data_IF_691481106881
#
_entry.id   IF_691481106881
#
_cell.length_a   1.000
_cell.length_b   1.000
_cell.length_c   1.000
_cell.angle_alpha   90.00
_cell.angle_beta   90.00
_cell.angle_gamma   90.00
#
_symmetry.space_group_name_H-M   'P 1'
#
loop_
_entity.id
_entity.type
_entity.pdbx_description
1 polymer ?
#
# COMPACT_ATOMS: atom_id res chain seq x y z
N UNK A 1 12.86 17.37 2.29
CA UNK A 1 12.66 18.64 1.01
C UNK A 1 11.78 17.72 -0.29
N UNK A 2 10.52 18.89 -0.57
CA UNK A 2 10.12 18.76 -1.40
C UNK A 2 10.76 18.27 -3.08
N UNK A 3 10.21 17.56 -3.64
CA UNK A 3 10.58 17.22 -4.75
C UNK A 3 9.60 16.66 -5.75
N UNK A 4 10.00 17.25 -7.39
CA UNK A 4 9.26 17.11 -8.19
C UNK A 4 8.86 15.89 -8.68
N UNK A 5 7.47 15.36 -8.80
CA UNK A 5 7.02 13.96 -8.77
C UNK A 5 5.98 13.94 -10.13
N UNK A 6 6.17 12.91 -10.84
CA UNK A 6 5.14 13.04 -12.00
C UNK A 6 4.08 12.15 -11.66
N UNK A 7 2.96 12.62 -12.78
CA UNK A 7 1.54 11.83 -12.22
C UNK A 7 0.98 11.23 -13.65
N UNK A 8 0.92 10.14 -13.61
CA UNK A 8 0.66 9.27 -14.55
C UNK A 8 -0.91 9.91 -15.01
N UNK A 9 -1.45 9.94 -16.28
CA UNK A 9 -2.45 9.67 -17.45
C UNK A 9 -3.26 8.83 -16.10
N UNK A 10 -3.11 6.87 -16.30
CA UNK A 10 -3.56 6.84 -15.58
C UNK A 10 -4.26 6.46 -14.05
N UNK A 11 -4.04 7.47 -13.56
CA UNK A 11 -3.86 8.07 -12.26
C UNK A 11 -5.21 8.30 -12.16
N UNK A 12 -5.78 9.25 -13.48
CA UNK A 12 -7.00 9.81 -13.04
C UNK A 12 -8.15 8.88 -13.45
N UNK A 13 -7.75 7.68 -14.29
CA UNK A 13 -8.88 6.70 -14.62
C UNK A 13 -8.97 5.38 -13.59
N UNK A 14 -8.54 5.83 -12.87
CA UNK A 14 -8.15 4.14 -11.72
C UNK A 14 -9.53 4.21 -10.93
N UNK A 15 -10.09 3.55 -11.48
CA UNK A 15 -11.55 3.19 -9.89
C UNK A 15 -10.95 3.08 -8.37
N UNK A 16 -9.77 2.76 -8.19
CA UNK A 16 -9.43 2.99 -6.73
C UNK A 16 -9.28 4.27 -6.42
N UNK A 17 -8.34 5.36 -7.35
CA UNK A 17 -8.75 6.69 -7.23
C UNK A 17 -10.08 7.27 -7.46
N UNK A 18 -10.98 7.32 -7.92
CA UNK A 18 -12.43 7.49 -8.61
C UNK A 18 -13.10 7.48 -7.28
N UNK A 19 -13.29 6.17 -6.25
CA UNK A 19 -13.97 6.22 -5.02
C UNK A 19 -13.19 7.16 -3.80
N UNK A 20 -12.13 7.58 -3.99
CA UNK A 20 -11.81 8.25 -2.59
C UNK A 20 -12.46 9.77 -3.15
N UNK A 21 -12.57 10.30 -1.82
CA UNK A 21 -12.71 12.08 -1.83
C UNK A 21 -12.14 13.06 -2.53
N UNK A 22 -12.12 13.87 -3.61
CA UNK A 22 -11.29 14.96 -3.90
C UNK A 22 -10.03 15.45 -3.11
N UNK A 23 -10.40 15.51 -2.10
CA UNK A 23 -9.01 15.93 -1.08
C UNK A 23 -8.35 15.18 -0.10
N UNK A 24 -9.00 13.94 -0.13
CA UNK A 24 -8.01 12.88 -0.37
C UNK A 24 -6.91 12.37 -1.62
N UNK A 25 -7.26 12.63 -2.72
CA UNK A 25 -6.69 12.64 -3.95
C UNK A 25 -5.73 13.24 -3.96
N UNK A 26 -6.31 14.71 -3.72
CA UNK A 26 -5.14 16.33 -3.97
C UNK A 26 -3.88 15.71 -2.91
N UNK A 27 -4.84 15.46 -1.38
CA UNK A 27 -3.75 15.10 -0.21
C UNK A 27 -2.81 13.75 -0.79
N UNK A 28 -3.14 12.54 -1.44
CA UNK A 28 -2.63 11.58 -1.84
C UNK A 28 -1.17 12.14 -2.71
N UNK A 29 -1.73 12.81 -4.19
CA UNK A 29 -0.59 13.29 -4.88
C UNK A 29 0.32 14.41 -4.42
N UNK A 30 0.06 15.42 -3.46
CA UNK A 30 1.01 16.22 -2.78
C UNK A 30 1.77 15.62 -2.11
N UNK A 31 1.34 14.44 -1.22
CA UNK A 31 2.34 13.33 -0.47
C UNK A 31 3.38 12.61 -1.41
N UNK A 32 3.10 12.66 -2.42
CA UNK A 32 4.26 12.17 -3.08
C UNK A 32 5.38 12.90 -3.48
N UNK A 33 5.00 14.48 -3.12
CA UNK A 33 6.09 15.52 -3.65
C UNK A 33 7.22 15.63 -2.54
N UNK A 34 6.36 14.87 -1.22
CA UNK A 34 7.16 15.01 0.61
C UNK A 34 7.83 13.85 1.02
N UNK A 35 7.55 13.00 -0.02
CA UNK A 35 8.41 11.60 -0.01
C UNK A 35 9.93 11.33 -0.45
N UNK A 36 10.13 11.17 0.26
CA UNK A 36 11.58 10.64 -0.46
C UNK A 36 12.05 9.67 -1.70
N UNK A 37 12.90 9.15 -1.99
CA UNK A 37 12.67 8.59 -3.20
C UNK A 37 12.22 6.42 -3.16
N UNK A 38 11.69 7.03 -1.64
CA UNK A 38 11.25 5.28 -1.41
C UNK A 38 10.10 5.39 -0.81
N UNK A 39 9.37 6.60 -1.40
CA UNK A 39 7.70 6.94 -1.05
C UNK A 39 7.87 7.15 0.46
N UNK A 40 8.49 7.52 1.01
CA UNK A 40 8.29 7.45 2.77
C UNK A 40 8.60 8.90 3.13
N UNK A 41 7.57 9.19 4.23
CA UNK A 41 8.00 11.02 4.74
C UNK A 41 7.15 10.44 6.42
N UNK A 42 7.14 11.72 6.99
CA UNK A 42 6.83 12.03 8.61
C UNK A 42 5.60 11.84 8.55
N UNK A 43 4.84 10.80 9.44
CA UNK A 43 3.14 11.07 9.68
C UNK A 43 3.24 12.03 10.42
N UNK A 44 2.84 13.03 10.19
CA UNK A 44 2.19 14.22 10.97
C UNK A 44 1.74 15.34 10.18
N UNK A 45 0.30 15.26 10.83
CA UNK A 45 -0.83 16.30 10.11
C UNK A 45 -0.40 17.49 9.76
N UNK A 46 -0.11 18.31 10.74
CA UNK A 46 0.61 19.89 10.87
C UNK A 46 1.84 20.12 9.39
N UNK A 47 2.58 18.96 9.61
CA UNK A 47 3.96 19.12 8.50
C UNK A 47 3.33 19.14 6.90
N UNK A 48 2.03 17.92 7.19
CA UNK A 48 1.30 17.98 6.14
C UNK A 48 0.55 18.50 5.23
N UNK A 49 0.15 18.99 6.17
CA UNK A 49 -1.27 20.31 5.84
C UNK A 49 -0.02 21.71 5.57
N UNK A 50 0.98 22.20 6.25
CA UNK A 50 1.87 23.11 5.82
C UNK A 50 2.38 22.94 4.69
N UNK A 51 2.69 21.77 4.35
CA UNK A 51 3.14 21.26 2.66
C UNK A 51 2.31 21.84 1.47
N UNK A 52 1.60 20.95 1.81
CA UNK A 52 0.57 20.67 0.62
C UNK A 52 -0.83 21.58 1.19
N UNK A 53 -1.42 22.33 1.31
CA UNK A 53 -2.53 22.83 1.70
C UNK A 53 -2.23 24.18 2.63
N UNK A 54 -1.15 24.94 2.77
CA UNK A 54 -0.63 25.90 2.92
C UNK A 54 -1.75 27.47 3.10
N UNK A 55 -2.27 27.80 1.95
CA UNK A 55 -3.03 28.54 1.72
C UNK A 55 -4.50 28.10 1.81
N UNK A 56 -5.29 26.60 2.32
CA UNK A 56 -6.54 26.30 2.16
C UNK A 56 -6.99 25.85 3.52
N UNK A 57 -8.52 26.58 3.79
CA UNK A 57 -8.78 26.24 4.84
C UNK A 57 -9.33 25.00 5.35
N UNK A 58 -8.28 24.30 5.21
CA UNK A 58 -8.49 22.46 5.86
C UNK A 58 -7.59 22.73 7.22
N UNK A 59 -8.26 21.64 8.08
CA UNK A 59 -8.14 21.11 9.26
C UNK A 59 -7.31 20.15 9.44
N UNK A 60 -6.61 20.60 10.89
CA UNK A 60 -5.53 19.16 10.90
C UNK A 60 -6.54 17.40 10.77
N UNK A 61 -7.70 18.07 11.47
CA UNK A 61 -8.92 16.68 11.46
C UNK A 61 -9.08 16.32 10.20
N UNK A 62 -9.02 17.26 9.26
CA UNK A 62 -9.64 17.19 7.79
C UNK A 62 -8.09 16.26 7.20
N UNK A 63 -7.27 16.50 7.63
CA UNK A 63 -5.69 16.02 6.98
C UNK A 63 -5.81 14.66 8.21
N UNK A 64 -5.90 13.97 8.96
CA UNK A 64 -5.68 13.12 9.71
C UNK A 64 -6.97 12.48 9.15
N UNK A 65 -8.18 12.36 8.50
CA UNK A 65 -9.55 11.85 7.77
C UNK A 65 -8.68 11.66 6.69
N UNK A 66 -8.03 12.23 5.81
CA UNK A 66 -7.66 11.84 4.90
C UNK A 66 -6.77 10.62 4.23
N UNK A 67 -5.46 10.61 5.77
CA UNK A 67 -4.61 9.68 5.55
C UNK A 67 -5.27 8.34 6.79
N UNK A 68 -6.42 8.95 6.87
CA UNK A 68 -7.03 7.70 7.73
C UNK A 68 -7.99 6.73 6.55
N UNK A 69 -8.27 7.34 5.78
CA UNK A 69 -9.03 7.12 4.36
C UNK A 69 -7.86 6.20 3.27
N UNK A 70 -6.93 6.87 3.33
CA UNK A 70 -5.66 6.49 2.30
C UNK A 70 -5.29 4.90 2.78
N UNK A 71 -5.21 5.05 4.20
CA UNK A 71 -4.71 3.74 4.73
C UNK A 71 -5.80 3.02 4.72
N UNK A 72 -7.00 2.81 4.93
CA UNK A 72 -8.02 2.28 4.98
C UNK A 72 -8.29 1.48 3.64
N UNK A 73 -7.78 2.26 2.52
CA UNK A 73 -7.73 1.91 1.32
C UNK A 73 -6.63 0.99 0.67
N UNK A 74 -5.23 1.18 1.87
CA UNK A 74 -4.31 0.59 1.07
C UNK A 74 -3.24 1.17 0.27
N UNK A 75 -3.60 2.48 0.69
CA UNK A 75 -2.82 3.74 -0.82
C UNK A 75 -1.89 4.25 0.22
N UNK A 76 -1.52 3.97 1.59
CA UNK A 76 -0.24 4.72 2.45
C UNK A 76 -0.17 3.49 3.43
N UNK A 77 1.08 3.25 3.94
CA UNK A 77 1.21 2.57 5.31
C UNK A 77 1.68 2.77 6.34
N UNK A 78 1.19 3.46 7.03
CA UNK A 78 0.96 4.49 8.72
C UNK A 78 2.24 3.68 9.63
N UNK A 79 3.11 3.92 9.90
CA UNK A 79 3.71 3.37 10.80
C UNK A 79 4.71 3.93 11.85
N UNK A 80 4.90 3.17 13.67
CA UNK A 80 5.75 3.96 13.85
C UNK A 80 7.22 3.59 14.49
N UNK A 81 8.53 3.78 14.30
CA UNK A 81 9.62 3.80 14.66
C UNK A 81 10.62 4.02 15.94
N UNK A 82 10.46 3.67 17.12
CA UNK A 82 10.73 4.44 18.46
C UNK A 82 9.39 5.10 18.73
N UNK A 83 9.31 6.78 19.16
CA UNK A 83 8.64 7.57 19.25
C UNK A 83 8.37 8.31 17.71
N UNK A 84 8.64 8.12 16.67
CA UNK A 84 8.32 8.54 15.68
C UNK A 84 7.60 8.20 14.44
N UNK A 85 6.21 8.79 14.16
CA UNK A 85 5.64 8.57 12.93
C UNK A 85 5.91 8.58 11.81
N UNK A 86 5.82 7.93 11.12
CA UNK A 86 5.71 7.60 9.78
C UNK A 86 5.01 6.90 8.47
N UNK A 87 4.62 7.49 7.40
CA UNK A 87 3.88 7.10 5.95
C UNK A 87 5.07 6.11 5.14
N UNK A 88 4.35 5.46 4.19
CA UNK A 88 4.55 5.16 3.26
C UNK A 88 3.84 4.88 1.87
N UNK A 89 4.11 5.53 0.76
CA UNK A 89 3.29 5.13 0.15
C UNK A 89 3.32 3.70 -0.65
N UNK A 90 2.19 3.08 -0.51
CA UNK A 90 1.99 1.57 -1.22
C UNK A 90 2.30 1.62 -2.68
N UNK A 91 3.35 0.52 -3.86
CA UNK A 91 3.33 0.34 -4.64
C UNK A 91 4.19 1.57 -5.10
N UNK A 92 5.44 2.41 -4.43
CA UNK A 92 6.06 3.36 -4.88
C UNK A 92 6.67 3.72 -6.03
N UNK A 93 7.08 2.21 -6.35
CA UNK A 93 7.83 2.02 -7.95
C UNK A 93 6.85 2.09 -8.84
N UNK A 94 5.15 1.88 -8.83
CA UNK A 94 4.73 1.98 -9.86
C UNK A 94 4.15 3.12 -10.08
N UNK A 95 4.20 3.74 -8.50
CA UNK A 95 3.84 5.74 -9.35
C UNK A 95 5.06 6.53 -9.93
N UNK A 96 5.86 6.19 -9.51
CA UNK A 96 7.10 7.04 -9.59
C UNK A 96 8.81 6.09 -10.17
N UNK A 97 9.28 6.39 -11.60
CA UNK A 97 10.07 5.85 -12.12
C UNK A 97 11.51 6.74 -11.82
N UNK A 98 12.19 6.40 -10.92
CA UNK A 98 13.09 7.08 -10.54
C UNK A 98 14.52 6.40 -10.61
N UNK A 99 15.56 7.06 -11.69
CA UNK A 99 16.33 6.55 -12.28
C UNK A 99 17.53 5.92 -11.21
N UNK A 100 17.60 7.33 -10.18
CA UNK A 100 18.59 7.08 -9.13
C UNK A 100 18.34 7.57 -8.23
N UNK A 101 18.00 6.22 -7.00
CA UNK A 101 17.20 6.53 -5.80
C UNK A 101 18.33 6.96 -5.12
N UNK A 102 18.23 7.88 -4.47
CA UNK A 102 18.93 8.26 -2.77
C UNK A 102 18.62 7.17 -1.96
N UNK A 103 19.66 6.50 -0.75
CA UNK A 103 18.81 6.14 -0.40
C UNK A 103 18.16 6.62 1.22
N UNK A 104 16.91 6.06 1.61
CA UNK A 104 16.03 6.62 2.50
C UNK A 104 17.10 7.26 3.79
N UNK A 105 16.87 8.17 4.78
CA UNK A 105 16.94 7.82 5.81
C UNK A 105 15.76 7.65 7.29
N UNK A 106 14.08 7.72 6.24
CA UNK A 106 13.54 7.36 6.99
C UNK A 106 13.23 6.07 7.20
N UNK A 107 13.74 4.81 8.48
CA UNK A 107 13.53 3.68 8.50
C UNK A 107 12.45 2.74 7.83
N UNK A 108 12.98 1.60 7.64
CA UNK A 108 10.99 1.28 6.88
C UNK A 108 10.50 0.67 7.68
N UNK A 109 9.05 0.56 7.72
CA UNK A 109 8.16 -0.34 8.06
C UNK A 109 8.96 -1.65 8.34
N UNK A 110 8.73 -1.98 10.13
CA UNK A 110 8.85 -3.22 10.20
C UNK A 110 7.41 -4.08 9.85
N UNK A 111 7.75 -5.35 9.15
CA UNK A 111 7.22 -6.34 8.68
C UNK A 111 6.42 -7.45 9.55
N UNK A 112 6.40 -6.50 10.88
CA UNK A 112 5.44 -7.58 12.17
C UNK A 112 4.43 -6.61 12.57
N UNK A 113 3.15 -7.15 12.04
CA UNK A 113 2.18 -6.54 12.71
C UNK A 113 1.10 -5.43 11.84
N UNK A 114 0.03 -5.47 11.59
CA UNK A 114 -0.66 -4.13 11.17
C UNK A 114 -1.50 -3.58 12.62
N UNK A 115 -0.28 -2.43 12.84
CA UNK A 115 -0.52 -2.06 14.28
C UNK A 115 -1.61 -1.14 14.15
N UNK A 116 -3.03 -1.55 14.45
CA UNK A 116 -4.16 -1.11 15.36
C UNK A 116 -3.76 0.10 16.23
N UNK A 117 -4.02 1.30 16.14
CA UNK A 117 -3.31 2.48 16.77
C UNK A 117 -3.90 2.33 18.34
N UNK A 118 -3.37 2.35 19.34
CA UNK A 118 -3.78 2.94 20.49
C UNK A 118 -4.22 4.39 20.98
N UNK A 119 -4.87 5.18 21.28
CA UNK A 119 -4.49 6.22 21.80
C UNK A 119 -3.48 6.32 22.60
N UNK A 120 -3.44 8.30 22.49
CA UNK A 120 -2.08 8.42 23.44
C UNK A 120 -2.46 7.77 24.91
N UNK A 121 -1.26 7.46 25.27
CA UNK A 121 -1.09 7.22 27.06
C UNK A 121 0.38 7.34 26.92
N UNK A 122 1.05 8.49 28.13
CA UNK A 122 2.21 8.33 28.30
C UNK A 122 2.64 7.31 28.98
N UNK A 123 4.25 7.76 28.56
CA UNK A 123 5.34 6.97 29.46
C UNK A 123 6.23 5.62 28.96
N UNK A 124 7.79 5.90 29.32
CA UNK A 124 8.79 5.31 28.24
C UNK A 124 9.19 4.24 28.81
N UNK A 125 9.44 3.11 27.95
CA UNK A 125 10.75 2.38 28.45
C UNK A 125 11.53 1.73 26.69
N UNK A 126 12.52 1.89 27.23
CA UNK A 126 13.87 1.12 26.28
C UNK A 126 14.16 -0.25 26.22
N UNK A 127 14.49 -0.82 25.18
CA UNK A 127 14.89 -2.40 24.35
C UNK A 127 15.21 -2.34 22.90
N UNK A 128 16.73 -2.76 23.01
CA UNK A 128 17.91 -3.08 22.45
C UNK A 128 17.62 -3.85 21.08
N UNK A 129 18.18 -3.70 19.79
CA UNK A 129 17.95 -3.88 18.60
C UNK A 129 18.40 -5.54 18.33
N UNK A 130 18.18 -6.18 17.47
CA UNK A 130 18.75 -7.22 16.53
C UNK A 130 18.42 -7.20 15.43
N UNK A 131 19.61 -6.91 14.50
CA UNK A 131 19.68 -6.97 12.95
C UNK A 131 19.23 -8.28 12.29
N UNK A 132 18.58 -8.08 11.09
CA UNK A 132 18.14 -9.05 10.35
C UNK A 132 17.65 -8.96 8.77
N UNK A 133 18.69 -9.30 7.92
CA UNK A 133 18.76 -8.98 6.46
C UNK A 133 17.11 -9.10 5.43
N UNK A 134 17.38 -7.74 5.39
CA UNK A 134 16.42 -7.69 4.19
C UNK A 134 16.33 -8.40 2.98
N UNK A 135 15.24 -8.93 2.16
CA UNK A 135 15.08 -8.96 1.12
C UNK A 135 13.16 -8.51 0.33
N UNK A 136 13.69 -7.98 -0.56
CA UNK A 136 12.60 -7.55 -1.29
C UNK A 136 11.26 -7.99 -1.26
N UNK A 137 10.29 -7.03 -0.91
CA UNK A 137 8.63 -7.39 -1.15
C UNK A 137 8.21 -6.51 -1.92
N UNK A 138 8.38 -6.91 -3.53
CA UNK A 138 7.32 -6.27 -4.20
C UNK A 138 6.34 -7.00 -4.85
N UNK A 139 5.22 -6.66 -4.88
CA UNK A 139 3.79 -7.53 -5.24
C UNK A 139 2.88 -8.08 -4.26
N UNK A 140 2.35 -7.31 -3.74
CA UNK A 140 0.85 -7.52 -3.51
C UNK A 140 0.59 -8.64 -4.30
N UNK A 141 -0.02 -9.16 -4.55
CA UNK A 141 -0.90 -10.23 -5.73
C UNK A 141 -0.16 -10.71 -6.62
N UNK A 142 1.46 -11.34 -6.56
CA UNK A 142 1.86 -12.44 -7.64
C UNK A 142 2.02 -13.44 -6.64
N UNK A 143 1.81 -14.59 -7.61
CA UNK A 143 1.79 -15.98 -7.31
C UNK A 143 3.39 -16.10 -6.48
N UNK A 144 3.58 -16.40 -5.24
CA UNK A 144 4.25 -16.76 -4.64
C UNK A 144 5.69 -17.87 -5.76
N UNK A 145 6.20 -17.64 -5.62
CA UNK A 145 7.46 -18.64 -6.62
C UNK A 145 7.80 -19.72 -5.99
N UNK A 146 7.26 -20.91 -6.99
CA UNK A 146 6.98 -22.12 -6.68
C UNK A 146 8.85 -22.53 -6.26
N UNK A 147 9.79 -22.09 -6.41
CA UNK A 147 11.57 -22.12 -6.78
C UNK A 147 11.78 -21.34 -5.42
N UNK A 148 13.07 -21.80 -4.73
CA UNK A 148 13.74 -20.79 -4.12
C UNK A 148 14.70 -20.10 -4.80
N UNK A 149 15.23 -18.86 -4.12
CA UNK A 149 16.05 -18.17 -4.55
C UNK A 149 17.66 -18.52 -5.45
N UNK A 150 17.95 -19.72 -4.95
CA UNK A 150 19.08 -20.46 -4.96
C UNK A 150 18.99 -21.04 -6.68
N UNK A 151 17.77 -21.56 -6.79
CA UNK A 151 17.56 -22.40 -7.49
C UNK A 151 16.12 -22.01 -8.23
N UNK A 152 16.01 -20.80 -8.98
CA UNK A 152 15.01 -20.12 -9.87
C UNK A 152 14.65 -20.52 -10.88
N UNK A 153 15.31 -21.90 -11.32
CA UNK A 153 14.22 -22.52 -12.51
C UNK A 153 13.84 -24.07 -12.25
N UNK A 154 14.02 -24.23 -10.91
CA UNK A 154 13.82 -25.30 -10.59
C UNK A 154 15.54 -25.95 -10.22
N UNK A 155 15.08 -27.45 -9.23
CA UNK A 155 16.09 -28.53 -9.45
C UNK A 155 15.22 -29.66 -8.92
N UNK A 156 16.22 -30.70 -9.54
CA UNK A 156 15.78 -32.05 -9.22
C UNK A 156 16.39 -32.75 -8.37
N UNK A 157 17.37 -31.98 -7.53
CA UNK A 157 17.65 -32.61 -6.08
C UNK A 157 16.65 -31.94 -5.02
N UNK A 158 16.88 -32.68 -4.14
CA UNK A 158 15.72 -32.92 -2.77
C UNK A 158 16.16 -31.28 -2.08
N UNK A 159 15.59 -29.97 -2.18
CA UNK A 159 16.00 -28.88 -1.60
C UNK A 159 14.82 -28.29 -0.62
N UNK A 160 15.37 -28.35 0.19
CA UNK A 160 14.06 -27.73 1.53
C UNK A 160 13.50 -26.49 1.03
N UNK A 161 14.41 -25.38 0.58
CA UNK A 161 14.11 -24.20 0.00
C UNK A 161 13.32 -24.12 -1.25
N UNK A 162 13.08 -24.73 -1.98
CA UNK A 162 12.34 -25.26 -2.93
C UNK A 162 10.60 -26.19 -2.47
N UNK A 163 10.96 -26.99 -1.89
CA UNK A 163 9.98 -27.22 -1.44
C UNK A 163 8.73 -26.31 -0.29
N UNK A 164 9.72 -25.61 0.69
CA UNK A 164 8.98 -24.48 1.34
C UNK A 164 8.01 -23.52 0.09
N UNK A 165 9.09 -23.26 -0.64
CA UNK A 165 8.44 -22.28 -1.41
C UNK A 165 7.27 -22.75 -2.69
N UNK A 166 7.04 -23.88 -2.90
CA UNK A 166 6.39 -24.77 -3.54
C UNK A 166 5.20 -24.95 -2.24
N UNK A 167 5.51 -25.67 -1.08
CA UNK A 167 4.53 -25.58 -0.20
C UNK A 167 3.50 -23.82 -0.20
N UNK A 168 4.09 -22.78 -0.01
CA UNK A 168 3.40 -21.43 0.06
C UNK A 168 3.18 -21.06 -0.99
N UNK A 169 3.30 -21.63 -2.19
CA UNK A 169 2.87 -21.16 -3.48
C UNK A 169 1.41 -21.84 -3.74
N UNK A 170 1.34 -22.71 -2.94
CA UNK A 170 0.11 -23.94 -2.68
C UNK A 170 -0.90 -23.53 -1.60
N UNK A 171 -0.62 -22.57 -0.88
CA UNK A 171 -1.26 -22.25 0.15
C UNK A 171 -2.10 -20.90 -0.10
N UNK A 172 -1.23 -19.90 -0.95
CA UNK A 172 -1.66 -18.75 -1.60
C UNK A 172 -2.54 -19.21 -2.40
N UNK A 173 -2.31 -19.95 -3.40
CA UNK A 173 -3.04 -20.72 -4.51
C UNK A 173 -4.83 -21.15 -3.78
N UNK A 174 -4.70 -21.94 -2.60
CA UNK A 174 -5.67 -22.72 -1.78
C UNK A 174 -6.74 -21.00 -1.20
N UNK A 175 -5.46 -19.79 -0.80
CA UNK A 175 -6.69 -18.65 -0.17
C UNK A 175 -6.68 -18.05 -0.97
N UNK A 176 -6.31 -17.74 -2.28
CA UNK A 176 -7.19 -17.27 -3.69
C UNK A 176 -7.97 -17.71 -4.11
N UNK A 177 -8.33 -19.34 -4.23
CA UNK A 177 -9.66 -19.98 -4.24
C UNK A 177 -10.35 -19.93 -3.73
N UNK A 178 -10.14 -19.31 -2.31
CA UNK A 178 -11.37 -19.39 -1.24
C UNK A 178 -11.79 -18.43 -1.09
N UNK A 179 -10.77 -17.10 -1.15
CA UNK A 179 -11.71 -15.62 -1.43
C UNK A 179 -12.19 -15.29 -2.50
N UNK A 180 -11.94 -15.96 -3.56
CA UNK A 180 -12.65 -15.99 -5.15
C UNK A 180 -14.48 -16.60 -4.99
N UNK A 181 -14.51 -17.35 -4.03
CA UNK A 181 -15.40 -18.24 -3.76
C UNK A 181 -16.54 -17.71 -2.67
N UNK A 182 -15.40 -17.32 -1.88
CA UNK A 182 -16.47 -16.40 -0.91
C UNK A 182 -17.03 -14.94 -1.45
N UNK A 183 -16.19 -14.51 -2.64
CA UNK A 183 -16.71 -12.99 -2.67
C UNK A 183 -17.92 -12.51 -2.72
N UNK A 184 -18.47 -11.44 -2.79
CA UNK A 184 -20.28 -11.24 -2.86
C UNK A 184 -20.41 -11.26 -4.31
N UNK A 185 -21.42 -12.16 -4.51
CA UNK A 185 -21.60 -11.96 -6.15
C UNK A 185 -23.11 -11.45 -6.41
N UNK A 186 -22.91 -10.80 -7.70
CA UNK A 186 -23.85 -10.29 -8.15
C UNK A 186 -25.48 -10.50 -7.78
N UNK A 187 -25.98 -9.38 -7.43
CA UNK A 187 -27.59 -9.45 -6.95
C UNK A 187 -28.79 -10.54 -8.29
N UNK A 188 -27.72 -8.92 -9.61
CA UNK A 188 -28.76 -9.27 -10.46
C UNK A 188 -28.52 -10.38 -11.55
N UNK A 189 -27.05 -10.26 -11.76
CA UNK A 189 -26.46 -11.34 -12.91
C UNK A 189 -25.49 -12.63 -12.02
N UNK A 190 -26.63 -13.54 -12.10
CA UNK A 190 -25.72 -14.59 -11.33
C UNK A 190 -24.28 -15.52 -12.09
N UNK A 191 -23.79 -15.33 -11.00
CA UNK A 191 -22.63 -15.86 -11.53
C UNK A 191 -21.20 -15.01 -11.90
N UNK A 192 -21.56 -13.20 -11.53
CA UNK A 192 -20.46 -12.24 -11.86
C UNK A 192 -20.14 -12.27 -10.27
N UNK A 193 -18.99 -11.69 -10.03
CA UNK A 193 -18.59 -10.87 -8.64
C UNK A 193 -19.23 -9.61 -8.53
N UNK A 194 -19.46 -9.06 -7.14
CA UNK A 194 -20.44 -7.74 -7.09
C UNK A 194 -19.67 -6.46 -7.91
N UNK A 195 -18.14 -6.61 -7.26
CA UNK A 195 -17.19 -5.33 -7.44
C UNK A 195 -17.02 -5.64 -8.94
N UNK A 196 -17.20 -6.68 -9.64
CA UNK A 196 -16.63 -6.50 -11.23
C UNK A 196 -17.97 -7.28 -11.71
N UNK A 197 -19.15 -6.78 -11.80
CA UNK A 197 -19.96 -7.37 -12.50
C UNK A 197 -20.42 -6.05 -14.07
N UNK A 198 -19.37 -6.34 -14.94
CA UNK A 198 -19.46 -5.75 -16.30
C UNK A 198 -20.78 -5.60 -17.01
N UNK A 199 -21.49 -6.37 -16.88
CA UNK A 199 -22.90 -6.10 -16.87
C UNK A 199 -24.15 -4.91 -16.41
N UNK A 200 -23.57 -4.94 -15.07
CA UNK A 200 -24.63 -4.01 -14.48
C UNK A 200 -23.92 -2.84 -14.68
N UNK A 201 -22.70 -2.78 -15.05
CA UNK A 201 -21.79 -1.22 -15.28
C UNK A 201 -22.09 -1.00 -17.30
N UNK A 202 -22.66 -1.68 -18.25
CA UNK A 202 -23.07 -1.62 -19.27
C UNK A 202 -24.48 -1.04 -19.01
N UNK A 203 -25.18 -1.57 -18.17
CA UNK A 203 -26.74 -0.96 -17.87
C UNK A 203 -26.46 0.48 -17.27
N UNK A 204 -25.95 1.15 -16.53
CA UNK A 204 -25.49 2.23 -16.00
C UNK A 204 -24.54 3.16 -17.00
N UNK A 205 -24.28 2.77 -17.84
CA UNK A 205 -23.68 3.50 -19.03
C UNK A 205 -24.36 3.85 -20.45
N UNK A 206 -25.62 2.51 -20.55
CA UNK A 206 -26.65 3.43 -21.38
C UNK A 206 -27.62 4.31 -21.16
N UNK A 207 -27.91 5.72 -21.78
CA UNK A 207 -28.71 6.46 -21.64
C UNK A 207 -30.16 6.03 -22.21
N UNK A 208 -30.71 6.41 -21.34
CA UNK A 208 -32.76 6.08 -21.79
C UNK A 208 -32.74 6.77 -22.91
#
# INVERSE_FOLDING_TARGET
MARIRTIKPSFFQSDDVSVLPLRARLTWIGLWTQCDDQGRTKDHARLIKAAIWPLDNVSLADIEEDLTELAARGRIVRYAVGDQRYLEITNWSVHQAIQKKTPSRIPAPSRSSPVVLPEPSDSPTSGKGMEGNGREWTRARDEPSRNCPRHPEGTDDPCRGCQSAREQAERWAADQRQRIADAPKCRVHRGQLAYNCGLCRAEELSPA
#
